data_IF_893489068213
#
_entry.id   IF_893489068213
#
_cell.length_a   1.000
_cell.length_b   1.000
_cell.length_c   1.000
_cell.angle_alpha   90.00
_cell.angle_beta   90.00
_cell.angle_gamma   90.00
#
_symmetry.space_group_name_H-M   'P 1'
#
loop_
_entity.id
_entity.type
_entity.pdbx_description
1 polymer ?
#
# COMPACT_ATOMS: atom_id res chain seq x y z
N UNK A 1 27.87 2.30 -14.20
CA UNK A 1 26.99 2.21 -13.36
C UNK A 1 28.06 1.82 -11.83
N UNK A 2 27.30 1.97 -10.75
CA UNK A 2 28.34 1.87 -9.44
C UNK A 2 27.50 0.50 -9.16
N UNK A 3 27.72 -0.26 -8.37
CA UNK A 3 27.28 -1.31 -7.45
C UNK A 3 25.93 -1.07 -6.63
N UNK A 4 24.88 -1.17 -7.27
CA UNK A 4 23.66 -1.08 -6.15
C UNK A 4 23.89 -2.64 -5.07
N UNK A 5 23.13 -1.88 -3.99
CA UNK A 5 21.97 -3.51 -3.51
C UNK A 5 20.56 -2.70 -3.09
N UNK A 6 19.60 -3.69 -2.71
CA UNK A 6 18.42 -3.73 -2.34
C UNK A 6 18.46 -4.45 -1.01
N UNK A 7 17.54 -3.22 -0.33
CA UNK A 7 17.49 -3.56 0.73
C UNK A 7 15.80 -3.50 0.96
N UNK A 8 15.56 -4.99 1.64
CA UNK A 8 13.96 -5.03 1.71
C UNK A 8 13.63 -5.21 2.92
N UNK A 9 12.55 -4.98 3.42
CA UNK A 9 12.39 -4.64 5.00
C UNK A 9 10.94 -3.85 5.62
N UNK A 10 10.18 -4.20 6.61
CA UNK A 10 9.19 -3.60 7.08
C UNK A 10 9.58 -2.17 8.47
N UNK A 11 8.97 -0.91 8.35
CA UNK A 11 8.62 0.02 8.92
C UNK A 11 7.77 -0.24 9.41
N UNK A 12 8.25 0.19 11.20
CA UNK A 12 6.73 0.53 11.80
C UNK A 12 6.78 1.48 12.71
N UNK A 13 5.46 2.20 12.44
CA UNK A 13 5.04 3.34 13.36
C UNK A 13 3.53 3.65 14.11
N UNK A 14 4.03 4.53 14.18
CA UNK A 14 2.39 5.07 15.66
C UNK A 14 2.27 6.01 15.28
N UNK A 15 0.68 6.38 15.27
CA UNK A 15 -0.15 7.29 15.39
C UNK A 15 -0.93 7.43 16.32
N UNK A 16 -0.66 8.91 17.27
CA UNK A 16 -1.53 9.37 18.25
C UNK A 16 -2.98 9.78 17.30
N UNK A 17 -3.96 9.27 17.63
CA UNK A 17 -5.71 9.30 17.41
C UNK A 17 -5.95 10.47 18.50
N UNK A 18 -5.28 11.45 19.22
CA UNK A 18 -5.59 12.53 20.02
C UNK A 18 -5.24 13.81 18.93
N UNK A 19 -3.92 13.80 18.11
CA UNK A 19 -3.49 14.83 17.69
C UNK A 19 -4.23 15.02 16.75
N UNK A 20 -4.90 16.66 16.74
CA UNK A 20 -5.49 17.20 15.71
C UNK A 20 -5.13 16.88 14.27
N UNK A 21 -4.07 16.77 14.37
CA UNK A 21 -3.44 16.76 12.62
C UNK A 21 -3.75 15.35 12.35
N UNK A 22 -3.99 14.54 13.17
CA UNK A 22 -4.42 13.20 12.39
C UNK A 22 -6.00 13.01 12.27
N UNK A 23 -6.69 13.88 12.82
CA UNK A 23 -7.94 14.30 12.37
C UNK A 23 -8.90 13.77 11.18
N UNK A 24 -7.72 13.39 10.15
CA UNK A 24 -8.21 13.84 8.83
C UNK A 24 -8.18 11.76 8.68
N UNK A 25 -7.54 11.29 9.52
CA UNK A 25 -7.51 9.87 9.55
C UNK A 25 -9.05 9.29 9.43
N UNK A 26 -9.19 9.00 8.63
CA UNK A 26 -10.92 8.15 8.93
C UNK A 26 -10.54 6.61 10.04
N UNK A 27 -11.69 6.83 11.09
CA UNK A 27 -12.05 6.30 12.15
C UNK A 27 -10.90 5.54 13.05
N UNK A 28 -9.92 6.85 13.15
CA UNK A 28 -8.39 6.55 13.53
C UNK A 28 -8.50 6.42 15.25
N UNK A 29 -9.43 6.98 15.87
CA UNK A 29 -10.22 7.45 16.66
C UNK A 29 -10.85 6.03 17.45
N UNK A 30 -11.42 5.09 16.33
CA UNK A 30 -11.88 3.86 16.83
C UNK A 30 -11.15 2.81 16.96
N UNK A 31 -9.82 2.72 16.04
CA UNK A 31 -8.83 2.06 15.68
C UNK A 31 -8.32 1.15 17.54
N UNK A 32 -7.47 -0.32 17.50
CA UNK A 32 -7.04 -0.51 18.81
C UNK A 32 -6.13 0.62 19.24
N UNK A 33 -5.70 0.43 20.13
CA UNK A 33 -4.34 1.43 20.51
C UNK A 33 -3.61 0.91 21.41
N UNK A 34 -2.05 0.59 21.37
CA UNK A 34 -1.32 0.10 21.78
C UNK A 34 -1.28 0.84 23.50
N UNK A 35 -0.66 0.05 24.63
CA UNK A 35 -0.38 0.52 26.12
C UNK A 35 0.05 2.27 25.84
N UNK A 36 0.47 2.93 24.82
CA UNK A 36 1.15 4.11 25.42
C UNK A 36 -0.53 4.82 24.35
N UNK A 37 -1.35 4.22 24.27
CA UNK A 37 -2.56 4.68 23.66
C UNK A 37 -2.21 5.65 21.77
N UNK A 38 -1.13 4.89 21.26
CA UNK A 38 -0.44 5.16 20.18
C UNK A 38 -1.25 3.93 18.86
N UNK A 39 -1.63 4.29 17.51
CA UNK A 39 -2.47 3.29 16.68
C UNK A 39 -0.88 2.53 15.89
N UNK A 40 -0.55 2.07 16.15
CA UNK A 40 0.10 1.00 15.70
C UNK A 40 0.17 0.50 14.21
N UNK A 41 1.08 0.63 13.38
CA UNK A 41 1.11 0.43 11.90
C UNK A 41 2.14 -0.35 11.46
N UNK A 42 2.55 -0.65 10.26
CA UNK A 42 3.83 -1.69 9.45
C UNK A 42 3.48 -1.54 8.10
N UNK A 43 4.23 -1.01 7.58
CA UNK A 43 4.67 -0.51 5.85
C UNK A 43 5.67 -1.78 5.33
N UNK A 44 5.56 -2.80 4.50
CA UNK A 44 7.16 -2.88 3.77
C UNK A 44 7.42 -2.03 2.80
N UNK A 45 8.97 -1.85 2.55
CA UNK A 45 9.46 -1.19 1.94
C UNK A 45 10.32 -1.97 1.14
N UNK A 46 10.83 -1.44 -0.32
CA UNK A 46 12.04 -2.00 -1.16
C UNK A 46 13.06 -0.52 -1.43
N UNK A 47 14.50 -1.20 -0.89
CA UNK A 47 15.23 0.34 -1.75
C UNK A 47 16.26 -0.08 -2.37
N UNK A 48 16.53 0.59 -3.54
CA UNK A 48 17.67 0.18 -4.33
C UNK A 48 18.90 1.74 -3.77
N UNK A 49 19.88 1.24 -3.53
CA UNK A 49 20.69 2.15 -3.36
C UNK A 49 22.24 1.83 -3.82
N UNK A 50 22.98 2.93 -4.13
CA UNK A 50 24.86 2.79 -4.18
C UNK A 50 24.94 1.66 -2.76
N UNK A 51 26.10 0.78 -3.08
CA UNK A 51 26.77 0.21 -1.92
C UNK A 51 27.42 1.12 -1.62
N UNK A 52 28.20 1.83 -2.15
CA UNK A 52 29.46 2.94 -1.95
C UNK A 52 28.21 4.42 -1.92
N UNK A 53 27.58 4.76 -0.64
CA UNK A 53 27.06 6.00 -0.50
C UNK A 53 27.75 7.51 -1.17
N UNK A 54 29.24 7.37 -1.22
CA UNK A 54 29.72 8.24 -1.75
C UNK A 54 29.84 8.61 -3.01
N UNK A 55 29.29 7.97 -4.10
CA UNK A 55 28.59 7.82 -5.15
C UNK A 55 27.20 8.12 -5.62
N UNK A 56 26.08 8.04 -4.33
CA UNK A 56 25.19 9.32 -4.26
C UNK A 56 25.01 10.01 -5.13
N UNK A 57 23.78 10.31 -5.69
CA UNK A 57 23.76 12.08 -6.06
C UNK A 57 23.09 13.02 -4.85
N UNK A 58 22.67 12.09 -3.99
CA UNK A 58 22.02 12.92 -3.14
C UNK A 58 20.62 13.38 -3.30
N UNK A 59 19.62 12.39 -4.28
CA UNK A 59 18.48 12.50 -4.72
C UNK A 59 17.91 11.01 -4.63
N UNK A 60 16.89 11.24 -3.70
CA UNK A 60 15.61 10.05 -3.18
C UNK A 60 14.59 9.99 -4.11
N UNK A 61 14.57 8.92 -5.14
CA UNK A 61 13.27 9.14 -5.78
C UNK A 61 11.91 7.97 -5.13
N UNK A 62 11.08 8.16 -4.43
CA UNK A 62 9.98 8.14 -4.12
C UNK A 62 9.42 7.74 -5.05
N UNK A 63 8.71 5.93 -4.86
CA UNK A 63 7.38 5.80 -6.13
C UNK A 63 6.32 4.92 -5.21
N UNK A 64 4.92 5.75 -5.32
CA UNK A 64 4.10 4.72 -4.16
C UNK A 64 3.75 3.24 -5.07
N UNK A 65 3.72 2.41 -4.61
CA UNK A 65 3.47 1.28 -5.67
C UNK A 65 1.91 1.11 -5.75
N UNK A 66 1.38 0.79 -6.67
CA UNK A 66 -0.14 0.45 -6.87
C UNK A 66 -0.37 -0.76 -6.80
N UNK A 67 -1.48 -0.75 -5.81
CA UNK A 67 -1.85 -2.13 -5.15
C UNK A 67 -0.86 -3.08 -4.61
N UNK A 68 0.55 -2.52 -4.14
CA UNK A 68 1.59 -2.87 -3.96
C UNK A 68 2.17 -3.35 -4.83
N UNK A 69 2.28 -3.29 -5.86
CA UNK A 69 2.99 -3.64 -7.22
C UNK A 69 3.90 -2.55 -7.57
N UNK A 70 5.65 -2.93 -7.73
CA UNK A 70 6.14 -2.06 -8.46
C UNK A 70 6.19 -1.79 -9.53
N UNK A 71 5.64 -0.99 -10.34
CA UNK A 71 5.65 -1.26 -11.55
C UNK A 71 7.14 -0.82 -12.68
N UNK A 72 7.93 0.10 -11.79
CA UNK A 72 9.07 0.55 -12.03
C UNK A 72 10.32 -0.28 -11.62
N UNK A 73 11.09 -0.36 -12.38
CA UNK A 73 12.60 -0.80 -11.97
C UNK A 73 12.75 -1.65 -10.75
N UNK A 74 12.52 -2.89 -10.70
CA UNK A 74 13.45 -3.98 -10.03
C UNK A 74 14.39 -4.30 -10.55
N UNK A 75 14.63 -4.45 -11.83
CA UNK A 75 15.62 -4.98 -12.75
C UNK A 75 15.63 -3.82 -13.69
N UNK A 76 17.34 -3.39 -14.13
CA UNK A 76 17.49 -2.32 -14.57
C UNK A 76 18.00 -2.76 -15.72
N UNK A 77 18.37 -4.31 -16.32
CA UNK A 77 18.87 -4.73 -17.11
C UNK A 77 17.39 -4.83 -17.81
N UNK A 78 16.10 -4.96 -17.87
CA UNK A 78 15.29 -5.38 -18.29
C UNK A 78 14.68 -3.94 -18.86
N UNK A 79 14.69 -3.06 -18.46
CA UNK A 79 14.20 -1.99 -18.69
C UNK A 79 15.35 -0.60 -18.77
N UNK A 80 16.07 -0.31 -20.11
CA UNK A 80 17.41 0.37 -20.06
C UNK A 80 16.57 1.97 -19.71
N UNK A 81 15.50 2.53 -20.11
CA UNK A 81 14.96 3.57 -19.48
C UNK A 81 15.39 4.04 -17.98
N UNK A 82 15.08 3.41 -17.86
CA UNK A 82 15.17 3.10 -16.07
C UNK A 82 16.79 3.34 -15.38
N UNK A 83 18.29 2.80 -16.52
CA UNK A 83 18.93 2.66 -16.28
C UNK A 83 19.42 4.04 -15.26
N UNK A 84 19.23 5.01 -16.48
CA UNK A 84 19.65 6.16 -16.03
C UNK A 84 19.67 6.84 -14.62
N UNK A 85 18.69 6.70 -14.13
CA UNK A 85 18.56 6.79 -12.53
C UNK A 85 19.92 6.14 -11.76
N UNK A 86 19.69 5.05 -12.21
CA UNK A 86 21.23 4.28 -11.40
C UNK A 86 22.48 4.86 -11.74
N UNK A 87 22.77 4.75 -13.15
CA UNK A 87 23.85 5.78 -13.62
C UNK A 87 23.85 7.29 -12.94
N UNK A 88 22.87 7.58 -12.55
CA UNK A 88 23.30 9.04 -11.79
C UNK A 88 23.06 8.81 -10.18
N UNK A 89 23.37 7.46 -9.65
CA UNK A 89 23.32 7.51 -8.07
C UNK A 89 21.97 7.93 -7.32
N UNK A 90 20.94 7.54 -8.01
CA UNK A 90 19.44 8.05 -7.41
C UNK A 90 19.84 7.02 -6.14
N UNK A 91 19.19 7.27 -5.04
CA UNK A 91 18.51 6.09 -4.06
C UNK A 91 16.59 6.00 -4.39
N UNK A 92 16.42 4.95 -4.75
CA UNK A 92 15.37 4.39 -5.26
C UNK A 92 14.36 4.17 -3.94
N UNK A 93 13.32 4.40 -3.47
CA UNK A 93 12.63 3.60 -2.00
C UNK A 93 11.40 3.58 -2.98
N UNK A 94 10.40 2.35 -2.54
CA UNK A 94 9.31 2.41 -2.78
C UNK A 94 8.73 1.75 -1.69
N UNK A 95 7.92 1.68 -0.46
CA UNK A 95 6.54 1.60 0.95
C UNK A 95 5.38 0.99 0.20
N UNK A 96 5.01 0.36 1.03
CA UNK A 96 3.48 0.44 0.74
C UNK A 96 2.36 1.39 1.39
N UNK A 97 1.47 1.75 0.87
CA UNK A 97 0.39 2.48 1.26
C UNK A 97 -0.99 2.30 1.37
N UNK A 98 -1.59 1.34 0.78
CA UNK A 98 -2.37 1.07 0.74
C UNK A 98 -2.80 -0.28 1.86
N UNK A 99 -3.43 -0.09 2.40
CA UNK A 99 -4.03 -1.30 4.12
C UNK A 99 -4.73 -2.56 3.38
N UNK A 100 -5.70 -2.56 2.17
CA UNK A 100 -6.82 -3.05 1.42
C UNK A 100 -5.97 -4.12 0.53
N UNK A 101 -4.76 -4.13 0.08
CA UNK A 101 -3.94 -5.23 -0.53
C UNK A 101 -3.14 -6.27 0.07
N UNK A 102 -4.13 -7.53 -0.44
CA UNK A 102 -4.27 -9.18 0.65
C UNK A 102 -3.05 -8.81 0.78
N UNK A 103 -1.86 -9.15 1.95
CA UNK A 103 -0.62 -10.46 1.82
C UNK A 103 -0.92 -12.00 1.12
N UNK A 104 -0.26 -11.62 0.13
CA UNK A 104 -0.51 -12.92 -1.06
C UNK A 104 1.86 -13.27 -1.43
N UNK A 105 2.02 -14.62 -1.36
CA UNK A 105 2.76 -15.22 -2.15
C UNK A 105 3.60 -14.12 -3.45
N UNK A 106 3.20 -13.43 -3.80
CA UNK A 106 3.43 -12.30 -4.74
C UNK A 106 4.28 -10.86 -4.15
N UNK A 107 5.07 -10.82 -4.64
CA UNK A 107 6.24 -9.82 -4.11
C UNK A 107 5.55 -8.36 -4.20
N UNK A 108 4.68 -8.83 -3.62
CA UNK A 108 3.60 -7.34 -3.45
C UNK A 108 4.29 -6.69 -2.09
N UNK A 109 4.25 -5.26 -1.78
CA UNK A 109 4.08 -4.20 -0.41
C UNK A 109 3.05 -4.09 -0.06
N UNK A 110 3.00 -4.40 1.31
CA UNK A 110 1.51 -4.49 2.18
C UNK A 110 1.97 -3.85 3.65
N UNK A 111 0.62 -3.12 3.57
CA UNK A 111 0.64 -2.04 4.97
C UNK A 111 -0.33 -3.62 6.22
N UNK A 112 0.04 -2.98 7.03
CA UNK A 112 -0.14 -3.88 7.81
C UNK A 112 -0.63 -2.74 9.39
N UNK A 113 -2.45 -2.57 9.04
CA UNK A 113 -3.32 -1.65 10.31
C UNK A 113 -4.03 -2.20 10.91
N UNK A 114 -4.17 -1.92 12.14
CA UNK A 114 -5.15 -2.05 13.13
C UNK A 114 -7.27 -1.43 11.89
N UNK A 115 -7.92 -2.86 12.62
CA UNK A 115 -9.03 -2.67 11.66
C UNK A 115 -9.84 -1.81 12.87
N UNK A 116 -10.41 -0.54 13.10
CA UNK A 116 -11.21 0.24 13.68
C UNK A 116 -12.84 -0.72 13.96
N UNK A 117 -13.32 -0.76 14.26
CA UNK A 117 -14.44 -0.94 15.27
C UNK A 117 -15.60 -0.34 15.85
N UNK A 118 -16.97 0.18 15.91
CA UNK A 118 -17.61 0.55 16.55
C UNK A 118 -17.65 0.17 17.98
N UNK A 119 -17.99 1.12 19.09
CA UNK A 119 -17.82 0.71 20.20
C UNK A 119 -18.73 -0.39 21.10
N UNK A 120 -19.39 -0.65 20.33
CA UNK A 120 -20.05 -1.59 20.47
C UNK A 120 -19.43 -3.18 19.93
N UNK A 121 -18.18 -2.92 19.56
CA UNK A 121 -17.37 -4.16 18.65
C UNK A 121 -17.87 -4.58 17.23
N UNK A 122 -18.98 -4.20 16.96
CA UNK A 122 -19.40 -4.37 15.60
C UNK A 122 -18.80 -3.53 14.45
N UNK A 123 -18.82 -3.98 13.17
CA UNK A 123 -17.90 -3.69 12.43
C UNK A 123 -18.63 -2.02 11.87
N UNK A 124 -17.40 -1.46 11.11
CA UNK A 124 -17.87 -0.09 10.53
C UNK A 124 -18.91 -0.48 9.33
N UNK A 125 -19.67 0.13 9.05
CA UNK A 125 -20.25 -0.18 7.47
C UNK A 125 -20.63 1.37 6.88
N UNK A 126 -20.32 1.40 5.55
CA UNK A 126 -20.21 3.09 5.24
C UNK A 126 -20.93 2.61 3.59
N UNK A 127 -21.05 3.47 2.52
CA UNK A 127 -21.15 3.68 1.43
C UNK A 127 -20.04 2.62 0.13
N UNK A 128 -20.53 2.15 -0.40
CA UNK A 128 -19.52 1.48 -1.52
C UNK A 128 -19.90 1.71 -2.60
N UNK A 129 -18.90 2.37 -3.65
CA UNK A 129 -19.03 2.23 -5.09
C UNK A 129 -17.77 1.58 -5.59
N UNK A 130 -18.45 0.77 -6.83
CA UNK A 130 -17.61 -0.08 -7.63
C UNK A 130 -18.03 0.28 -9.05
N UNK A 131 -17.00 0.13 -9.89
CA UNK A 131 -17.56 0.09 -11.21
C UNK A 131 -16.78 -1.35 -11.76
N UNK A 132 -17.62 -1.68 -12.33
CA UNK A 132 -17.86 -3.33 -12.74
C UNK A 132 -18.12 -3.32 -14.36
N UNK A 133 -17.22 -3.43 -15.42
CA UNK A 133 -17.68 -3.75 -17.05
C UNK A 133 -17.81 -5.81 -16.96
N UNK A 134 -18.63 -6.09 -16.98
CA UNK A 134 -19.46 -7.44 -17.46
C UNK A 134 -19.02 -7.57 -18.79
N UNK A 135 -17.80 -8.50 -18.87
CA UNK A 135 -17.74 -9.18 -20.12
C UNK A 135 -18.48 -9.54 -20.88
N UNK A 136 -19.95 -10.54 -20.18
CA UNK A 136 -20.92 -11.01 -20.10
C UNK A 136 -22.24 -10.64 -20.03
N UNK A 137 -23.53 -10.83 -20.51
CA UNK A 137 -24.47 -11.02 -19.15
C UNK A 137 -24.68 -11.98 -18.61
N UNK A 138 -24.60 -11.45 -17.19
CA UNK A 138 -24.74 -12.29 -15.71
C UNK A 138 -25.98 -11.61 -14.87
N UNK A 139 -26.74 -13.00 -14.61
CA UNK A 139 -27.13 -12.53 -13.72
C UNK A 139 -27.08 -11.81 -12.32
N UNK A 140 -25.87 -12.27 -12.08
CA UNK A 140 -25.13 -12.11 -10.77
C UNK A 140 -23.40 -12.00 -11.37
N UNK A 141 -23.03 -10.99 -10.19
CA UNK A 141 -21.30 -10.89 -10.32
C UNK A 141 -20.84 -10.95 -8.75
N UNK A 142 -19.62 -11.48 -8.98
CA UNK A 142 -18.92 -11.57 -7.91
C UNK A 142 -18.13 -9.91 -7.82
N UNK A 143 -18.34 -9.37 -6.60
CA UNK A 143 -17.36 -7.99 -6.28
C UNK A 143 -16.25 -8.19 -6.43
N UNK A 144 -15.64 -7.63 -7.22
CA UNK A 144 -13.90 -7.56 -7.45
C UNK A 144 -13.14 -7.59 -6.25
N UNK A 145 -11.77 -8.87 -5.79
CA UNK A 145 -11.69 -9.16 -4.43
C UNK A 145 -10.93 -7.96 -3.96
N UNK A 146 -10.63 -8.69 -2.59
CA UNK A 146 -9.77 -7.70 -1.58
C UNK A 146 -10.67 -8.19 -0.69
N UNK A 147 -10.90 -6.95 0.08
CA UNK A 147 -11.46 -7.49 1.35
C UNK A 147 -13.11 -6.88 1.20
N UNK A 148 -13.98 -7.35 -0.02
CA UNK A 148 -15.10 -7.58 0.04
C UNK A 148 -15.73 -8.63 -0.40
N UNK A 149 -16.15 -9.72 0.05
CA UNK A 149 -16.65 -10.49 -0.38
C UNK A 149 -18.30 -10.40 -0.31
N UNK A 150 -18.66 -10.18 -1.63
CA UNK A 150 -20.04 -10.11 -2.10
C UNK A 150 -20.45 -10.46 -3.21
N UNK A 151 -21.96 -10.63 -3.70
CA UNK A 151 -22.40 -10.98 -5.06
C UNK A 151 -23.42 -9.73 -5.02
N UNK A 152 -22.98 -9.10 -6.40
CA UNK A 152 -24.47 -8.21 -6.86
C UNK A 152 -25.15 -8.70 -7.85
N UNK A 153 -26.32 -8.38 -7.51
CA UNK A 153 -27.42 -8.88 -8.36
C UNK A 153 -27.88 -7.27 -9.30
N UNK A 154 -28.23 -7.70 -10.19
CA UNK A 154 -28.71 -6.35 -11.22
C UNK A 154 -30.14 -6.03 -10.58
N UNK A 155 -30.04 -4.48 -10.48
CA UNK A 155 -31.54 -3.96 -10.10
C UNK A 155 -32.51 -4.16 -11.14
N UNK A 156 -33.92 -4.54 -11.31
CA UNK A 156 -34.91 -4.38 -12.31
C UNK A 156 -35.66 -3.21 -11.93
N UNK A 157 -35.64 -1.92 -11.89
CA UNK A 157 -36.74 -1.07 -11.40
C UNK A 157 -38.00 -2.20 -12.01
N UNK A 158 -39.14 -1.86 -11.02
CA UNK A 158 -40.05 -2.25 -11.26
C UNK A 158 -41.26 -1.49 -12.66
#
# INVERSE_FOLDING_TARGET
>A
MGEYERVTGTISGEVDPKDPKNAVIQDLALAPTNANGMVEYQADFVMLKPKNMAKASGVLRYDAPNRGNILTMLNPTATPSDAVYLERGYVMLYSAWQGDVPKSTAARLTVTVPVAKNKDGSSITGPYRAELVPTAASPAMTLPGGVFNGTMIPYEPA
#
